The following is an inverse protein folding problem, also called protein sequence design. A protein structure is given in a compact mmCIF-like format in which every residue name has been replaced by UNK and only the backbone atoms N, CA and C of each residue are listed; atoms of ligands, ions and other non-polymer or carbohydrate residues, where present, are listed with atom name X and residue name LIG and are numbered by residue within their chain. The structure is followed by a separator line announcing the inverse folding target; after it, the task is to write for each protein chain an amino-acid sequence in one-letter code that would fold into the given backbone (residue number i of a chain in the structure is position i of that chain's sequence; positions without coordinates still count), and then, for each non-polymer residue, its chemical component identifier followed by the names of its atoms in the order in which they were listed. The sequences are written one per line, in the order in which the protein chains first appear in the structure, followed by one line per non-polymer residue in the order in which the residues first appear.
data_IF_865483737744
#
_entry.id   IF_865483737744
#
_cell.length_a   1.000
_cell.length_b   1.000
_cell.length_c   1.000
_cell.angle_alpha   90.00
_cell.angle_beta   90.00
_cell.angle_gamma   90.00
#
_symmetry.space_group_name_H-M   'P 1'
#
loop_
_entity.id
_entity.type
_entity.pdbx_description
1 polymer ?
#
# COMPACT_ATOMS: atom_id res chain seq x y z
N UNK A 1 -3.37 -29.33 8.58
CA UNK A 1 -4.19 -30.81 8.82
C UNK A 1 -5.57 -30.13 9.03
N UNK A 2 -5.94 -29.34 10.37
CA UNK A 2 -7.09 -29.20 10.90
C UNK A 2 -7.86 -28.17 10.40
N UNK A 3 -6.88 -26.80 9.85
CA UNK A 3 -7.43 -25.88 8.97
C UNK A 3 -8.29 -26.89 7.11
N UNK A 4 -7.73 -27.58 6.85
CA UNK A 4 -7.83 -28.31 5.81
C UNK A 4 -9.24 -28.89 5.76
N UNK A 5 -9.70 -29.40 6.80
CA UNK A 5 -11.08 -30.39 7.66
C UNK A 5 -12.08 -29.09 7.47
N UNK A 6 -11.47 -28.05 8.23
CA UNK A 6 -12.48 -26.81 8.35
C UNK A 6 -13.10 -26.71 6.57
N UNK A 7 -12.05 -26.30 5.68
CA UNK A 7 -12.23 -25.54 4.77
C UNK A 7 -13.87 -26.49 4.27
N UNK A 8 -13.43 -27.88 4.34
CA UNK A 8 -13.81 -28.73 3.70
C UNK A 8 -15.32 -29.08 4.08
N UNK A 9 -15.40 -28.48 5.20
CA UNK A 9 -16.69 -29.04 6.03
C UNK A 9 -17.13 -27.31 5.70
N UNK A 10 -16.99 -26.06 5.57
CA UNK A 10 -17.38 -24.64 4.84
C UNK A 10 -18.18 -25.61 3.30
N UNK A 11 -17.32 -25.47 2.85
CA UNK A 11 -17.41 -25.78 1.66
C UNK A 11 -18.55 -26.62 1.46
N UNK A 12 -18.61 -28.22 1.86
CA UNK A 12 -19.85 -28.57 2.06
C UNK A 12 -20.75 -28.16 2.97
N UNK A 13 -20.94 -27.15 3.91
CA UNK A 13 -21.92 -26.31 4.37
C UNK A 13 -22.39 -26.88 5.59
N UNK A 14 -21.30 -27.65 6.66
CA UNK A 14 -21.83 -28.44 7.28
C UNK A 14 -21.48 -27.79 8.82
N UNK A 15 -20.96 -26.45 8.59
CA UNK A 15 -21.16 -25.95 9.93
C UNK A 15 -21.68 -24.47 9.83
N UNK A 16 -22.61 -24.19 11.26
CA UNK A 16 -23.51 -23.76 11.79
C UNK A 16 -22.49 -21.83 11.83
N UNK A 17 -22.97 -20.74 10.98
CA UNK A 17 -22.20 -19.48 10.78
C UNK A 17 -21.77 -18.73 12.05
N UNK A 18 -22.33 -19.28 13.06
CA UNK A 18 -21.83 -18.69 14.24
C UNK A 18 -20.29 -19.64 14.91
N UNK A 19 -20.33 -20.87 14.86
CA UNK A 19 -19.12 -21.95 14.86
C UNK A 19 -17.60 -21.39 13.99
N UNK A 20 -18.62 -21.25 12.83
CA UNK A 20 -17.28 -20.84 11.55
C UNK A 20 -16.58 -19.38 11.92
N UNK A 21 -17.54 -18.44 12.35
CA UNK A 21 -16.98 -16.98 13.20
C UNK A 21 -16.18 -17.58 13.81
N UNK A 22 -16.54 -18.38 14.74
CA UNK A 22 -15.50 -18.61 16.42
C UNK A 22 -13.95 -18.93 15.50
N UNK A 23 -14.05 -19.90 14.97
CA UNK A 23 -13.00 -21.02 14.18
C UNK A 23 -12.13 -19.78 13.52
N UNK A 24 -13.01 -19.32 12.78
CA UNK A 24 -11.65 -18.13 11.85
C UNK A 24 -11.42 -17.16 12.86
N UNK A 25 -11.96 -16.51 13.67
CA UNK A 25 -11.34 -15.49 14.78
C UNK A 25 -10.19 -16.27 15.52
N UNK A 26 -10.29 -17.73 15.57
CA UNK A 26 -9.39 -17.89 16.93
C UNK A 26 -8.81 -18.68 15.81
N UNK A 27 -8.14 -18.88 15.16
CA UNK A 27 -7.19 -19.11 13.94
C UNK A 27 -5.63 -18.44 13.76
N UNK A 28 -4.45 -19.37 13.60
CA UNK A 28 -3.29 -18.69 13.54
C UNK A 28 -3.61 -17.41 11.80
N UNK A 29 -4.82 -18.12 11.06
CA UNK A 29 -4.73 -17.42 9.52
C UNK A 29 -5.09 -15.82 9.92
N UNK A 30 -6.15 -16.00 11.19
CA UNK A 30 -6.93 -14.48 11.57
C UNK A 30 -5.52 -13.67 11.69
N UNK A 31 -4.96 -14.33 13.29
CA UNK A 31 -3.81 -13.93 13.81
C UNK A 31 -2.54 -13.15 12.77
N UNK A 32 -2.40 -13.91 12.15
CA UNK A 32 -1.44 -13.64 10.58
C UNK A 32 -1.92 -12.47 9.93
N UNK A 33 -3.54 -12.75 9.59
CA UNK A 33 -4.11 -11.44 8.69
C UNK A 33 -3.87 -10.06 10.02
N UNK A 34 -4.22 -9.91 10.82
CA UNK A 34 -4.10 -8.70 11.61
C UNK A 34 -2.50 -8.47 11.95
N UNK A 35 -1.89 -8.84 11.95
CA UNK A 35 -0.31 -8.34 11.69
C UNK A 35 0.21 -8.25 10.78
N UNK A 36 -0.16 -9.05 9.40
CA UNK A 36 -0.20 -8.23 8.28
C UNK A 36 -1.15 -7.00 7.78
N UNK A 37 -2.18 -6.85 8.58
CA UNK A 37 -2.77 -5.27 8.27
C UNK A 37 -2.08 -4.29 8.99
N UNK A 38 -1.54 -4.61 10.39
CA UNK A 38 -0.75 -3.54 10.98
C UNK A 38 0.70 -3.19 10.14
N UNK A 39 1.46 -4.29 9.73
CA UNK A 39 2.46 -3.81 8.71
C UNK A 39 2.23 -3.33 7.54
N UNK A 40 1.23 -3.51 6.50
CA UNK A 40 0.23 -2.69 6.18
C UNK A 40 0.49 -1.20 5.80
N UNK A 41 -0.20 -1.50 7.42
CA UNK A 41 -0.44 0.23 7.83
C UNK A 41 0.80 0.84 8.30
N UNK A 42 1.52 0.77 9.08
CA UNK A 42 2.78 1.45 9.15
C UNK A 42 3.51 1.68 8.02
N UNK A 43 3.49 0.65 6.64
CA UNK A 43 4.07 0.98 5.54
C UNK A 43 3.27 1.83 4.75
N UNK A 44 2.21 1.75 4.64
CA UNK A 44 1.52 3.08 3.88
C UNK A 44 1.51 4.28 5.18
N UNK A 45 1.62 4.20 5.95
CA UNK A 45 1.89 5.51 6.61
C UNK A 45 3.23 6.23 6.70
N UNK A 46 4.11 5.09 6.61
CA UNK A 46 5.73 5.74 5.82
C UNK A 46 5.61 6.24 4.71
N UNK A 47 5.30 5.79 3.55
CA UNK A 47 4.71 6.29 2.47
C UNK A 47 4.71 7.60 2.13
N UNK A 48 3.12 7.59 3.15
CA UNK A 48 2.67 9.10 2.98
C UNK A 48 3.82 10.07 4.07
N UNK A 49 4.46 10.00 4.56
CA UNK A 49 5.49 10.77 5.33
C UNK A 49 6.63 11.00 4.36
N UNK A 50 7.25 10.24 3.61
CA UNK A 50 7.91 10.07 2.75
C UNK A 50 7.46 11.00 1.54
N UNK A 51 6.23 10.63 0.85
CA UNK A 51 5.41 11.68 0.04
C UNK A 51 5.34 13.49 0.18
N UNK A 52 5.18 13.61 1.42
CA UNK A 52 4.83 14.75 2.19
C UNK A 52 6.41 15.35 2.40
N UNK A 53 7.54 14.80 2.80
CA UNK A 53 8.49 15.53 2.55
C UNK A 53 8.86 15.99 1.26
N UNK A 54 8.66 14.84 0.39
CA UNK A 54 8.73 15.60 -1.45
C UNK A 54 8.41 16.28 -1.87
N UNK A 55 6.74 16.68 -1.48
CA UNK A 55 6.21 17.73 -1.62
C UNK A 55 6.02 19.06 -1.27
N UNK A 56 6.35 18.93 0.22
CA UNK A 56 6.72 20.20 0.87
C UNK A 56 7.77 20.80 0.93
N UNK A 57 9.40 20.19 0.69
CA UNK A 57 10.67 20.28 1.21
C UNK A 57 11.17 20.42 -0.23
N UNK A 58 11.30 18.90 -0.93
CA UNK A 58 12.78 19.10 -1.56
C UNK A 58 12.06 19.58 -2.65
N UNK A 59 11.05 18.61 -3.47
CA UNK A 59 10.42 19.60 -4.82
C UNK A 59 10.52 21.08 -5.05
N UNK A 60 10.08 21.97 -3.85
CA UNK A 60 9.86 22.91 -4.28
C UNK A 60 11.60 23.49 -4.42
N UNK A 61 12.31 22.82 -3.80
CA UNK A 61 13.65 23.44 -4.09
C UNK A 61 14.39 22.82 -4.90
N UNK A 62 14.28 21.97 -5.87
CA UNK A 62 14.65 21.24 -7.02
C UNK A 62 13.68 22.36 -8.17
N UNK A 63 12.91 22.28 -7.96
CA UNK A 63 12.23 23.40 -9.06
C UNK A 63 12.51 25.30 -9.05
N UNK A 64 13.31 25.50 -7.82
CA UNK A 64 13.88 26.53 -7.68
C UNK A 64 14.79 26.30 -8.73
N UNK A 65 15.71 25.53 -7.45
CA UNK A 65 17.26 25.46 -8.30
C UNK A 65 17.89 24.77 -9.52
N UNK A 66 16.55 23.93 -9.74
CA UNK A 66 16.92 22.89 -11.13
C UNK A 66 17.51 23.25 -12.09
N UNK A 67 17.96 22.37 -13.04
CA UNK A 67 17.71 22.83 -15.01
C UNK A 67 16.53 22.36 -15.43
N UNK A 68 16.25 22.87 -16.81
CA UNK A 68 14.59 22.02 -16.58
C UNK A 68 14.67 20.68 -17.35
N UNK A 69 15.52 19.99 -17.29
CA UNK A 69 15.52 18.79 -17.17
C UNK A 69 15.12 17.86 -15.78
N UNK A 70 15.23 18.46 -14.52
CA UNK A 70 14.91 18.78 -13.25
C UNK A 70 13.65 18.63 -13.08
N UNK A 71 13.21 19.91 -13.33
CA UNK A 71 12.07 20.04 -13.36
C UNK A 71 11.01 19.59 -13.96
N UNK A 72 11.53 18.89 -15.38
CA UNK A 72 10.23 17.92 -15.87
C UNK A 72 10.62 16.42 -14.85
N UNK A 73 11.25 16.11 -14.69
CA UNK A 73 11.46 14.74 -13.71
C UNK A 73 10.53 15.04 -12.56
N UNK A 74 10.58 15.97 -11.97
CA UNK A 74 9.46 16.45 -10.79
C UNK A 74 8.48 16.58 -10.95
N UNK A 75 8.10 17.12 -12.48
CA UNK A 75 6.66 17.35 -12.67
C UNK A 75 6.27 15.74 -12.76
N UNK A 76 6.91 14.90 -13.36
CA UNK A 76 6.75 13.52 -13.52
C UNK A 76 6.18 12.61 -11.98
N UNK A 77 7.02 12.60 -11.06
CA UNK A 77 7.62 12.20 -9.79
C UNK A 77 5.76 12.88 -9.30
N UNK A 78 5.53 13.48 -9.45
CA UNK A 78 4.23 14.64 -8.67
C UNK A 78 3.21 13.81 -9.43
N UNK A 79 3.06 13.73 -10.62
CA UNK A 79 2.20 13.21 -11.25
C UNK A 79 1.93 11.25 -10.72
N UNK A 80 3.43 10.58 -10.62
CA UNK A 80 2.81 9.49 -10.34
C UNK A 80 2.55 9.56 -8.90
N UNK A 81 2.99 10.26 -7.67
CA UNK A 81 2.63 10.72 -7.00
C UNK A 81 0.96 10.85 -6.87
N UNK A 82 0.41 11.23 -7.63
CA UNK A 82 -1.44 11.60 -7.81
C UNK A 82 -1.77 10.61 -7.85
N UNK A 83 -1.27 9.37 -8.88
CA UNK A 83 -1.20 7.46 -9.03
C UNK A 83 -1.32 7.02 -7.51
N UNK A 84 -0.42 7.08 -6.86
CA UNK A 84 0.02 5.97 -5.64
C UNK A 84 -0.95 6.90 -4.66
N UNK A 85 -1.51 7.92 -4.47
CA UNK A 85 -2.53 8.42 -3.51
C UNK A 85 -3.81 8.19 -4.06
N UNK A 86 -4.21 7.82 -5.30
CA UNK A 86 -5.37 7.58 -5.96
C UNK A 86 -5.39 5.51 -4.99
N UNK A 87 -4.01 4.81 -5.05
CA UNK A 87 -4.22 3.44 -4.80
C UNK A 87 -4.38 3.60 -3.20
N UNK A 88 -3.37 4.35 -2.49
CA UNK A 88 -3.57 4.16 -1.02
C UNK A 88 -5.14 4.41 -0.57
N UNK A 89 -6.02 5.38 -0.87
CA UNK A 89 -7.36 5.61 -0.82
C UNK A 89 -8.34 4.60 -1.27
N UNK A 90 -8.25 4.04 -2.28
CA UNK A 90 -8.86 2.65 -2.74
C UNK A 90 -8.32 1.39 -1.63
N UNK A 91 -7.12 1.09 -1.76
CA UNK A 91 -7.37 0.23 -0.87
C UNK A 91 -7.47 0.70 0.81
N UNK A 92 -7.30 1.85 1.35
CA UNK A 92 -7.81 2.14 2.50
C UNK A 92 -9.58 1.75 2.77
N UNK A 93 -9.70 2.25 1.36
CA UNK A 93 -11.31 1.41 1.40
C UNK A 93 -12.03 0.34 1.24
N UNK A 94 -10.99 -0.03 0.79
CA UNK A 94 -11.51 -1.85 0.54
C UNK A 94 -11.24 -2.35 1.64
N UNK A 95 -10.01 -2.17 2.77
CA UNK A 95 -9.93 -2.40 3.93
C UNK A 95 -10.84 -2.27 5.13
N UNK A 96 -11.69 -1.11 4.87
CA UNK A 96 -13.12 -0.92 5.98
C UNK A 96 -13.51 -1.90 5.33
N UNK A 97 -14.13 -2.14 4.00
CA UNK A 97 -15.22 -3.32 4.15
C UNK A 97 -14.72 -4.75 4.59
N UNK A 98 -13.10 -5.12 4.63
CA UNK A 98 -12.90 -6.44 5.74
C UNK A 98 -13.56 -6.19 6.85
N UNK A 99 -13.48 -5.22 7.20
CA UNK A 99 -13.85 -4.73 9.36
C UNK A 99 -14.91 -4.99 9.43
N UNK A 100 -15.98 -4.54 8.59
CA UNK A 100 -17.61 -4.65 8.72
C UNK A 100 -18.34 -5.81 8.02
N UNK A 101 -17.93 -6.71 7.02
CA UNK A 101 -18.70 -7.88 6.97
C UNK A 101 -17.36 -8.60 5.92
N UNK A 102 -16.49 -9.41 6.50
CA UNK A 102 -15.58 -9.92 5.40
C UNK A 102 -16.41 -11.21 4.39
N UNK A 103 -16.30 -10.69 3.32
CA UNK A 103 -17.00 -11.94 2.14
C UNK A 103 -15.08 -12.21 1.48
N UNK A 104 -15.60 -13.69 0.92
CA UNK A 104 -14.15 -13.45 -0.33
C UNK A 104 -13.62 -12.70 -1.15
N UNK A 105 -15.15 -12.21 -1.80
CA UNK A 105 -14.80 -11.34 -2.86
C UNK A 105 -14.06 -9.74 -2.79
N UNK A 106 -14.55 -9.12 -0.98
CA UNK A 106 -13.45 -8.28 -0.77
C UNK A 106 -12.11 -8.33 -0.21
N UNK A 107 -11.82 -9.63 0.35
CA UNK A 107 -10.88 -9.70 0.02
C UNK A 107 -9.73 -10.28 -1.03
N UNK A 108 -10.22 -10.53 -1.84
CA UNK A 108 -9.22 -10.96 -3.29
C UNK A 108 -9.68 -9.60 -4.30
N UNK A 109 -10.37 -8.63 -4.02
CA UNK A 109 -10.28 -6.80 -4.56
C UNK A 109 -8.82 -6.12 -3.75
N UNK A 110 -9.62 -6.09 -2.13
CA UNK A 110 -8.19 -5.74 -1.67
C UNK A 110 -7.00 -6.26 -1.38
N UNK A 111 -6.62 -7.41 -2.09
CA UNK A 111 -5.53 -8.09 -1.91
C UNK A 111 -4.85 -7.46 -3.46
N UNK A 112 -5.79 -7.59 -4.81
CA UNK A 112 -5.49 -6.93 -5.93
C UNK A 112 -5.30 -5.42 -6.16
N UNK A 113 -5.73 -4.67 -5.39
CA UNK A 113 -5.70 -2.82 -4.87
C UNK A 113 -3.84 -2.94 -4.34
N UNK A 114 -3.31 -4.12 -3.34
CA UNK A 114 -2.68 -3.81 -2.66
C UNK A 114 -1.47 -3.84 -3.95
N UNK A 115 -1.56 -5.63 -4.48
CA UNK A 115 -0.50 -5.88 -5.34
C UNK A 115 -0.23 -4.72 -6.60
N UNK A 116 -1.27 -4.01 -6.64
CA UNK A 116 -1.13 -3.00 -7.47
C UNK A 116 -0.13 -2.20 -6.87
N UNK A 117 -0.68 -1.03 -5.73
CA UNK A 117 0.30 -0.50 -5.51
C UNK A 117 1.67 -1.07 -4.97
N UNK A 118 1.80 -1.60 -4.39
CA UNK A 118 3.51 -2.38 -4.58
C UNK A 118 4.21 -2.36 -6.25
N UNK A 119 3.29 -2.45 -7.47
CA UNK A 119 4.17 -2.46 -8.18
C UNK A 119 4.43 -1.31 -8.83
N UNK A 120 3.62 -0.44 -8.06
CA UNK A 120 3.73 1.36 -8.82
C UNK A 120 4.56 1.35 -8.22
N UNK A 121 4.35 1.35 -6.64
CA UNK A 121 5.61 2.35 -5.66
C UNK A 121 6.66 1.77 -5.91
N UNK A 122 7.29 0.51 -6.31
CA UNK A 122 8.15 -0.12 -6.98
C UNK A 122 8.98 0.62 -7.75
N UNK A 123 8.07 0.78 -9.22
CA UNK A 123 8.60 1.20 -10.11
C UNK A 123 8.69 2.73 -9.65
N UNK A 124 8.04 3.76 -9.36
CA UNK A 124 8.25 5.20 -8.21
C UNK A 124 9.48 5.43 -8.15
N UNK A 125 9.75 3.95 -7.22
CA UNK A 125 11.20 4.65 -6.38
C UNK A 125 12.12 4.21 -6.86
N UNK A 126 12.25 3.35 -8.50
CA UNK A 126 12.99 2.98 -8.92
C UNK A 126 13.42 4.05 -10.04
N UNK A 127 12.48 4.54 -10.69
CA UNK A 127 12.86 5.81 -11.26
C UNK A 127 13.12 6.98 -10.42
N UNK A 128 12.74 7.43 -9.64
CA UNK A 128 13.23 8.36 -8.49
C UNK A 128 14.74 8.36 -8.02
N UNK A 129 14.81 7.62 -7.30
CA UNK A 129 16.38 6.97 -7.26
C UNK A 129 17.42 7.46 -8.49
N UNK A 130 16.55 6.32 -9.64
CA UNK A 130 18.11 7.03 -10.61
C UNK A 130 18.01 8.29 -11.38
N UNK A 131 16.89 8.51 -11.20
CA UNK A 131 16.45 10.18 -11.94
C UNK A 131 17.09 11.51 -11.41
N UNK A 132 17.14 11.27 -9.97
CA UNK A 132 17.45 12.55 -8.70
C UNK A 132 19.03 12.31 -7.98
N UNK A 133 18.93 11.23 -8.01
CA UNK A 133 20.54 10.59 -7.01
C UNK A 133 21.35 11.66 -7.36
N UNK A 134 21.96 12.07 -8.60
CA UNK A 134 22.87 12.79 -8.58
C UNK A 134 21.98 14.79 -8.63
N UNK A 135 21.27 14.55 -8.68
CA UNK A 135 20.35 16.29 -8.57
C UNK A 135 20.57 16.80 -6.95
N UNK A 136 20.20 15.64 -6.15
CA UNK A 136 20.06 16.09 -4.53
C UNK A 136 21.20 16.60 -4.35
N UNK A 137 22.35 15.68 -4.79
CA UNK A 137 24.02 16.56 -4.24
C UNK A 137 24.71 17.53 -5.43
N UNK A 138 24.26 18.08 -6.24
CA UNK A 138 24.55 18.76 -7.16
C UNK A 138 23.66 19.89 -6.94
N UNK A 139 22.31 19.92 -6.45
CA UNK A 139 21.59 21.24 -5.76
C UNK A 139 21.84 21.92 -4.24
N UNK A 140 22.64 20.74 -3.33
CA UNK A 140 22.39 21.10 -1.98
C UNK A 140 21.27 21.07 -1.37
N UNK A 141 20.48 19.74 -1.68
CA UNK A 141 19.39 20.44 -1.14
C UNK A 141 19.40 19.52 0.61
N UNK A 142 19.00 20.18 1.37
CA UNK A 142 18.12 19.76 2.67
C UNK A 142 17.34 18.80 2.84
N UNK A 143 17.52 17.76 3.60
CA UNK A 143 16.41 17.10 4.12
C UNK A 143 16.14 16.77 5.51
#
# INVERSE_FOLDING_TARGET
AHIAQIMARIEAGETPPADLAHIVLHTEMAQNFAAAGTLCGQQCWALTMHHNIEEQNIFPQLQTRGSEAVRTIVERLRAEHEVVHALLKRLAKAAEGLTETPIAKDFSETRAIFDQLVTVVQSHFHFEETALAAALGVYQIDI
#
